data_IF_010038766554
#
_entry.id   IF_010038766554
#
_cell.length_a   1.000
_cell.length_b   1.000
_cell.length_c   1.000
_cell.angle_alpha   90.00
_cell.angle_beta   90.00
_cell.angle_gamma   90.00
#
_symmetry.space_group_name_H-M   'P 1'
#
loop_
_entity.id
_entity.type
_entity.pdbx_description
1 polymer ?
#
# COMPACT_ATOMS: atom_id res chain seq x y z
N UNK A 1 -26.39 -11.06 10.55
CA UNK A 1 -26.90 -11.10 9.44
C UNK A 1 -26.41 -12.32 8.43
N UNK A 2 -25.18 -13.20 8.43
CA UNK A 2 -25.02 -14.31 7.39
C UNK A 2 -26.13 -15.84 8.48
N UNK A 3 -26.18 -15.44 9.55
CA UNK A 3 -27.21 -16.80 10.13
C UNK A 3 -28.77 -16.59 9.28
N UNK A 4 -29.07 -15.05 9.66
CA UNK A 4 -30.04 -15.23 9.09
C UNK A 4 -30.41 -15.16 7.37
N UNK A 5 -29.54 -15.06 6.70
CA UNK A 5 -29.52 -15.65 5.29
C UNK A 5 -29.22 -17.04 5.29
N UNK A 6 -28.54 -17.65 6.32
CA UNK A 6 -28.36 -18.97 6.66
C UNK A 6 -29.67 -19.75 6.38
N UNK A 7 -30.63 -18.91 8.10
CA UNK A 7 -31.81 -19.71 7.81
C UNK A 7 -32.97 -19.63 7.00
N UNK A 8 -32.90 -18.25 5.93
CA UNK A 8 -33.87 -18.48 4.77
C UNK A 8 -33.87 -18.50 4.21
N UNK A 9 -32.36 -19.27 3.46
CA UNK A 9 -32.02 -20.19 2.33
C UNK A 9 -32.38 -21.49 2.52
N UNK A 10 -32.01 -22.04 4.11
CA UNK A 10 -32.33 -23.48 4.18
C UNK A 10 -33.94 -23.40 4.48
N UNK A 11 -34.58 -22.43 5.05
CA UNK A 11 -36.28 -22.65 4.58
C UNK A 11 -36.88 -22.30 3.57
N UNK A 12 -36.07 -21.95 2.49
CA UNK A 12 -36.72 -21.78 0.94
C UNK A 12 -37.48 -20.28 0.73
N UNK A 13 -37.21 -19.58 1.69
CA UNK A 13 -37.89 -18.10 1.51
C UNK A 13 -37.41 -17.01 1.12
N UNK A 14 -35.86 -17.72 0.63
CA UNK A 14 -35.42 -17.07 -0.63
C UNK A 14 -34.96 -17.66 -1.27
N UNK A 15 -35.59 -17.46 -2.98
CA UNK A 15 -34.57 -17.43 -4.30
C UNK A 15 -33.95 -16.69 -4.92
N UNK A 16 -33.08 -16.50 -3.75
CA UNK A 16 -32.40 -15.12 -4.46
C UNK A 16 -31.29 -16.03 -5.81
N UNK A 17 -31.55 -15.82 -7.22
CA UNK A 17 -30.44 -16.16 -8.02
C UNK A 17 -29.09 -16.24 -7.84
N UNK A 18 -28.71 -15.33 -7.06
CA UNK A 18 -27.11 -14.75 -6.51
C UNK A 18 -26.29 -15.63 -5.50
N UNK A 19 -27.40 -16.12 -4.76
CA UNK A 19 -27.23 -17.27 -3.61
C UNK A 19 -27.03 -18.63 -3.58
N UNK A 20 -26.26 -19.58 -3.05
CA UNK A 20 -26.31 -21.10 -3.13
C UNK A 20 -25.86 -21.47 -1.95
N UNK A 21 -26.81 -22.61 -1.13
CA UNK A 21 -26.54 -23.13 0.07
C UNK A 21 -25.90 -24.91 -0.75
N UNK A 22 -24.82 -25.05 -0.18
CA UNK A 22 -24.29 -25.99 -0.83
C UNK A 22 -23.21 -26.99 0.77
N UNK A 23 -23.51 -28.19 1.13
CA UNK A 23 -23.15 -28.83 2.47
C UNK A 23 -22.97 -27.85 3.65
N UNK A 24 -24.07 -27.06 3.46
CA UNK A 24 -24.22 -25.68 4.55
C UNK A 24 -23.38 -25.02 4.51
N UNK A 25 -22.72 -24.51 3.51
CA UNK A 25 -21.77 -23.21 3.14
C UNK A 25 -22.54 -22.51 1.98
N UNK A 26 -23.09 -21.18 2.12
CA UNK A 26 -23.39 -20.09 1.34
C UNK A 26 -22.30 -19.81 0.47
N UNK A 27 -22.68 -19.63 -1.03
CA UNK A 27 -22.04 -19.02 -2.05
C UNK A 27 -22.86 -18.17 -2.71
N UNK A 28 -21.56 -17.18 -3.65
CA UNK A 28 -22.15 -16.46 -3.89
C UNK A 28 -21.72 -16.21 -5.55
N UNK A 29 -22.18 -16.67 -5.93
CA UNK A 29 -21.74 -17.27 -7.33
C UNK A 29 -20.80 -18.42 -7.15
N UNK A 30 -19.96 -18.70 -7.41
CA UNK A 30 -18.44 -19.63 -7.20
C UNK A 30 -17.99 -18.93 -5.79
N UNK A 31 -18.00 -18.26 -5.51
CA UNK A 31 -17.42 -17.78 -4.22
C UNK A 31 -17.96 -18.29 -2.95
N UNK A 32 -17.07 -18.23 -2.31
CA UNK A 32 -17.56 -18.90 -0.73
C UNK A 32 -18.09 -17.75 0.47
N UNK A 33 -19.24 -17.38 0.77
CA UNK A 33 -19.11 -16.59 1.89
C UNK A 33 -18.80 -16.67 3.40
N UNK A 34 -18.08 -15.76 3.47
CA UNK A 34 -16.82 -16.01 4.84
C UNK A 34 -17.63 -15.13 6.09
N UNK A 35 -17.80 -16.19 7.10
CA UNK A 35 -18.52 -15.61 8.14
C UNK A 35 -17.91 -14.91 9.22
N UNK A 36 -17.82 -13.80 9.91
CA UNK A 36 -17.44 -12.56 10.27
C UNK A 36 -16.17 -13.60 11.51
N UNK A 37 -16.57 -14.91 12.38
CA UNK A 37 -15.09 -15.19 12.57
C UNK A 37 -13.95 -15.86 12.18
N UNK A 38 -14.13 -16.29 10.72
CA UNK A 38 -13.16 -16.69 9.89
C UNK A 38 -12.41 -15.43 8.90
N UNK A 39 -13.22 -14.60 8.83
CA UNK A 39 -12.39 -13.79 8.24
C UNK A 39 -11.04 -13.37 8.16
N UNK A 40 -10.52 -13.13 9.81
CA UNK A 40 -9.37 -12.80 10.35
C UNK A 40 -8.62 -14.12 10.05
N UNK A 41 -8.60 -15.50 9.79
CA UNK A 41 -8.06 -15.89 9.17
C UNK A 41 -7.76 -16.47 7.70
N UNK A 42 -8.69 -16.06 6.96
CA UNK A 42 -8.57 -15.92 5.40
C UNK A 42 -7.96 -15.03 5.24
N UNK A 43 -7.71 -14.03 5.80
CA UNK A 43 -6.85 -12.69 5.72
C UNK A 43 -5.20 -13.01 6.02
N UNK A 44 -5.33 -13.46 7.07
CA UNK A 44 -3.98 -14.26 7.18
C UNK A 44 -3.38 -15.33 5.86
N UNK A 45 -4.39 -16.14 5.80
CA UNK A 45 -4.15 -17.63 4.49
C UNK A 45 -3.52 -16.15 3.42
N UNK A 46 -4.14 -15.46 2.81
CA UNK A 46 -4.43 -14.51 1.32
C UNK A 46 -2.68 -13.92 1.53
N UNK A 47 -2.56 -13.67 3.02
CA UNK A 47 -0.90 -12.82 3.64
C UNK A 47 -0.20 -13.61 3.87
N UNK A 48 0.05 -14.60 3.57
CA UNK A 48 1.06 -15.46 3.71
C UNK A 48 2.27 -15.18 3.69
N UNK A 49 2.52 -15.42 2.24
CA UNK A 49 4.03 -14.81 1.06
C UNK A 49 4.25 -13.15 1.34
N UNK A 50 3.69 -12.51 1.93
CA UNK A 50 3.35 -10.83 2.08
C UNK A 50 3.48 -10.33 0.16
N UNK A 51 1.74 -11.07 -0.18
CA UNK A 51 1.86 -10.61 -1.49
C UNK A 51 1.49 -9.34 -1.43
N UNK A 52 1.47 -8.17 -2.36
CA UNK A 52 0.83 -7.28 -2.75
C UNK A 52 -0.29 -7.62 -2.19
N UNK A 53 -1.16 -5.85 -1.75
CA UNK A 53 -2.61 -5.66 -1.66
C UNK A 53 -3.19 -6.65 -2.83
N UNK A 54 -2.84 -5.87 -3.93
CA UNK A 54 -3.43 -5.73 -5.35
C UNK A 54 -3.89 -7.45 -5.93
N UNK A 55 -2.33 -7.84 -5.02
CA UNK A 55 -2.53 -9.71 -5.83
C UNK A 55 -3.80 -10.50 -4.55
N UNK A 56 -3.33 -9.96 -3.40
CA UNK A 56 -4.54 -10.53 -2.58
C UNK A 56 -5.99 -10.24 -2.82
N UNK A 57 -6.10 -9.08 -3.21
CA UNK A 57 -7.32 -8.73 -3.22
C UNK A 57 -7.81 -10.04 -5.00
N UNK A 58 -7.15 -9.69 -5.65
CA UNK A 58 -7.33 -10.64 -7.06
C UNK A 58 -7.14 -12.53 -6.33
N UNK A 59 -7.06 -12.69 -5.47
CA UNK A 59 -6.87 -14.77 -5.34
C UNK A 59 -8.32 -14.23 -4.43
N UNK A 60 -8.45 -13.65 -3.29
CA UNK A 60 -10.08 -13.18 -2.60
C UNK A 60 -10.94 -13.65 -3.47
N UNK A 61 -11.15 -12.38 -4.64
CA UNK A 61 -12.29 -12.04 -5.49
C UNK A 61 -12.47 -13.38 -6.19
N UNK A 62 -11.50 -14.52 -6.14
CA UNK A 62 -11.47 -15.70 -6.68
C UNK A 62 -12.41 -16.94 -5.84
N UNK A 63 -12.37 -16.56 -4.93
CA UNK A 63 -12.38 -17.87 -3.85
C UNK A 63 -13.34 -17.30 -2.61
N UNK A 64 -13.70 -16.45 -2.41
CA UNK A 64 -14.77 -16.22 -1.38
C UNK A 64 -14.77 -14.70 -1.39
N UNK A 65 -15.79 -14.11 -0.56
CA UNK A 65 -16.61 -12.69 -0.51
C UNK A 65 -17.05 -12.87 1.12
N UNK A 66 -16.89 -11.45 1.33
CA UNK A 66 -17.55 -10.78 2.10
C UNK A 66 -17.70 -8.78 1.54
N UNK A 67 -18.46 -8.62 2.59
CA UNK A 67 -19.33 -7.40 2.69
C UNK A 67 -17.63 -6.50 3.25
N UNK A 68 -17.17 -6.19 1.84
CA UNK A 68 -15.53 -4.78 2.27
C UNK A 68 -14.85 -5.66 2.77
N UNK A 69 -14.69 -6.88 1.78
CA UNK A 69 -13.04 -7.81 1.61
C UNK A 69 -12.07 -6.92 1.34
N UNK A 70 -11.72 -6.26 0.16
CA UNK A 70 -11.14 -5.12 -0.56
C UNK A 70 -10.53 -3.93 0.45
N UNK A 71 -11.08 -3.19 1.27
CA UNK A 71 -10.77 -2.45 2.40
C UNK A 71 -10.21 -3.70 3.73
N UNK A 72 -10.38 -4.31 3.81
CA UNK A 72 -10.21 -5.13 4.95
C UNK A 72 -8.77 -5.62 4.81
N UNK A 73 -8.62 -6.10 3.23
CA UNK A 73 -7.14 -6.56 3.20
C UNK A 73 -6.43 -5.33 3.23
N UNK A 74 -6.93 -4.23 2.83
CA UNK A 74 -5.64 -3.14 2.82
C UNK A 74 -5.48 -2.77 4.40
N UNK A 75 -6.11 -2.87 4.90
CA UNK A 75 -6.80 -2.66 6.44
C UNK A 75 -4.98 -3.58 7.16
N UNK A 76 -5.32 -4.87 7.24
CA UNK A 76 -4.29 -5.81 6.71
C UNK A 76 -3.32 -5.33 6.46
N UNK A 77 -2.89 -5.29 5.46
CA UNK A 77 -1.46 -5.08 4.71
C UNK A 77 -0.92 -4.00 5.49
N UNK A 78 -1.60 -2.86 5.87
CA UNK A 78 -1.00 -1.75 6.27
C UNK A 78 -0.92 -2.04 7.86
N UNK A 79 -1.01 -2.93 8.47
CA UNK A 79 -0.90 -3.07 10.06
C UNK A 79 -0.10 -4.44 9.98
N UNK A 80 0.61 -4.81 9.06
CA UNK A 80 1.83 -5.67 8.65
C UNK A 80 3.43 -4.88 8.74
N UNK A 81 4.11 -4.97 9.89
CA UNK A 81 5.30 -4.27 10.37
C UNK A 81 5.95 -4.86 8.63
N UNK A 82 6.52 -5.72 8.27
CA UNK A 82 7.12 -6.28 7.33
C UNK A 82 6.71 -5.41 5.83
N UNK A 83 5.51 -5.17 5.98
CA UNK A 83 5.26 -4.83 4.22
C UNK A 83 5.56 -3.53 4.41
N UNK A 84 5.29 -2.59 5.45
CA UNK A 84 5.05 -1.26 6.13
C UNK A 84 6.51 -0.92 5.19
N UNK A 85 7.55 -1.80 6.47
CA UNK A 85 8.86 -1.48 6.45
C UNK A 85 9.46 -1.72 4.67
N UNK A 86 8.57 -2.30 4.04
CA UNK A 86 9.26 -2.58 2.93
C UNK A 86 8.34 -1.58 1.61
N UNK A 87 7.43 -0.61 1.81
CA UNK A 87 6.90 -0.16 1.25
C UNK A 87 7.19 1.55 0.26
N UNK A 88 6.50 1.52 -0.56
CA UNK A 88 7.53 2.63 -1.61
C UNK A 88 7.29 3.97 -0.88
N UNK A 89 8.43 4.85 -0.30
CA UNK A 89 8.26 5.54 -0.19
C UNK A 89 7.04 6.88 -0.31
N UNK A 90 6.41 7.68 0.39
CA UNK A 90 5.83 8.59 0.01
C UNK A 90 5.82 9.36 -1.08
N UNK A 91 5.18 10.19 -1.58
CA UNK A 91 4.75 11.17 -2.85
C UNK A 91 6.27 12.36 -2.40
N UNK A 92 7.31 12.55 -2.96
CA UNK A 92 8.19 13.65 -2.39
C UNK A 92 7.82 14.71 -2.25
N UNK A 93 7.82 15.50 -1.14
CA UNK A 93 7.43 16.77 -0.75
C UNK A 93 8.11 17.79 -2.48
N UNK A 94 6.80 18.54 -2.54
CA UNK A 94 7.29 19.65 -3.01
C UNK A 94 8.70 20.44 -2.72
N UNK A 95 9.65 19.94 -3.82
CA UNK A 95 10.81 21.07 -3.59
C UNK A 95 10.62 22.65 -3.26
N UNK A 96 10.79 23.22 -2.14
CA UNK A 96 10.70 24.80 -1.57
C UNK A 96 12.23 25.09 -2.87
N UNK A 97 12.14 26.06 -3.34
CA UNK A 97 12.86 26.61 -4.11
C UNK A 97 13.42 27.84 -2.79
N UNK A 98 14.69 28.07 -3.20
CA UNK A 98 15.18 28.96 -1.66
C UNK A 98 15.40 30.39 -2.68
N UNK A 99 15.08 31.34 -1.89
CA UNK A 99 15.01 32.69 -2.03
C UNK A 99 15.86 33.30 -3.35
N UNK A 100 15.57 33.71 -4.09
CA UNK A 100 17.31 34.36 -4.71
C UNK A 100 17.84 35.22 -4.37
N UNK A 101 19.40 35.25 -4.20
CA UNK A 101 20.22 35.91 -3.48
C UNK A 101 19.92 37.95 -4.38
N UNK A 102 19.76 39.07 -3.10
CA UNK A 102 20.02 40.11 -4.02
C UNK A 102 21.55 40.30 -4.54
N UNK A 103 22.63 39.93 -3.53
CA UNK A 103 23.99 40.46 -3.88
C UNK A 103 24.56 39.77 -3.91
N UNK A 104 25.66 39.50 -4.52
CA UNK A 104 26.84 38.67 -4.60
C UNK A 104 27.44 38.38 -3.88
N UNK A 105 27.74 36.92 -2.92
CA UNK A 105 28.45 36.69 -1.66
C UNK A 105 27.41 36.14 -0.77
N UNK A 106 26.16 36.54 -1.49
CA UNK A 106 24.85 36.41 0.40
C UNK A 106 24.71 35.16 0.21
N UNK A 107 25.05 34.04 -0.60
CA UNK A 107 24.63 32.75 -0.64
C UNK A 107 25.61 32.20 -1.20
N UNK A 108 26.33 30.92 -0.72
CA UNK A 108 27.40 30.19 -1.03
C UNK A 108 26.92 28.80 -1.07
N UNK A 109 26.85 27.91 -1.87
CA UNK A 109 27.17 26.95 -2.23
C UNK A 109 28.51 26.22 -2.19
N UNK A 110 28.62 25.18 -1.26
CA UNK A 110 30.28 24.80 -0.80
C UNK A 110 30.00 22.76 -0.79
N UNK A 111 31.09 22.72 -1.84
CA UNK A 111 31.23 21.19 -1.99
C UNK A 111 32.17 20.89 -1.67
N UNK A 112 33.03 19.40 -2.10
CA UNK A 112 34.24 18.45 -2.35
C UNK A 112 34.09 17.52 -3.53
N UNK A 113 34.71 18.07 -4.81
CA UNK A 113 35.07 17.03 -5.67
C UNK A 113 36.03 16.02 -5.37
N UNK A 114 36.13 14.80 -5.65
CA UNK A 114 37.31 14.07 -5.28
C UNK A 114 37.32 12.62 -4.94
N UNK A 115 37.92 11.89 -4.20
CA UNK A 115 39.84 12.19 -4.91
C UNK A 115 40.16 12.13 -6.00
N UNK A 116 40.89 13.29 -6.50
CA UNK A 116 41.40 12.66 -8.05
C UNK A 116 42.98 12.76 -7.27
N UNK A 117 43.64 11.85 -7.57
CA UNK A 117 44.97 11.70 -7.13
C UNK A 117 45.71 12.53 -6.02
N UNK A 118 44.60 11.54 -5.37
CA UNK A 118 44.84 11.34 -3.79
C UNK A 118 44.15 13.07 -3.24
N UNK A 119 44.04 13.69 -4.11
CA UNK A 119 43.80 15.00 -3.20
C UNK A 119 41.97 15.00 -3.36
N UNK A 120 41.73 16.03 -2.70
CA UNK A 120 40.04 16.53 -2.90
C UNK A 120 40.49 18.11 -2.99
N UNK A 121 39.41 18.50 -4.10
CA UNK A 121 39.11 19.93 -4.29
C UNK A 121 37.86 20.13 -3.76
N UNK A 122 38.42 21.59 -3.36
CA UNK A 122 37.31 22.32 -2.42
C UNK A 122 36.34 23.66 -3.47
N UNK A 123 35.05 23.26 -3.71
CA UNK A 123 34.48 23.93 -4.73
C UNK A 123 33.60 25.01 -3.71
N UNK A 124 33.38 26.11 -4.12
CA UNK A 124 32.85 27.40 -3.64
C UNK A 124 32.14 28.14 -4.45
N UNK A 125 30.50 28.36 -4.81
CA UNK A 125 30.50 28.23 -5.76
C UNK A 125 28.76 29.53 -4.93
N UNK A 126 29.60 31.26 -5.57
CA UNK A 126 28.58 31.94 -5.36
C UNK A 126 27.05 32.17 -5.88
N UNK A 127 25.71 31.80 -4.77
CA UNK A 127 24.49 31.27 -5.85
C UNK A 127 24.28 32.58 -6.78
N UNK A 128 24.19 33.71 -6.81
CA UNK A 128 23.90 34.99 -7.39
C UNK A 128 24.23 35.29 -9.17
N UNK A 129 25.64 35.02 -8.69
CA UNK A 129 26.94 35.49 -10.05
C UNK A 129 26.57 33.83 -10.73
N UNK A 130 26.93 32.41 -9.81
CA UNK A 130 27.15 31.50 -9.71
C UNK A 130 28.75 31.58 -10.36
N UNK A 131 29.48 32.15 -10.21
CA UNK A 131 30.96 32.68 -9.69
C UNK A 131 31.58 31.17 -8.97
N UNK A 132 32.30 30.24 -9.63
CA UNK A 132 32.98 29.14 -8.80
C UNK A 132 34.26 30.09 -8.34
N UNK A 133 35.02 29.64 -6.84
CA UNK A 133 35.87 29.38 -6.70
C UNK A 133 36.57 28.01 -6.25
N UNK A 134 37.64 27.31 -6.90
CA UNK A 134 38.45 26.20 -6.29
C UNK A 134 39.74 26.06 -5.97
#
# INVERSE_FOLDING_TARGET
>A
ELSALHTKLLNGEICDEQYSLQDGVIFRGHRIMIPLPLRTQVLKELHFTHVKASKMKSLARRYCFWKNIDKDIELFVKSCQACASTASNPVKAPLHPWDEPDTNFQRVHIDYAGPKDGYYIFILIDAKSKWPEV
#
